data_IF_924232794258
#
_entry.id   IF_924232794258
#
_cell.length_a   1.000
_cell.length_b   1.000
_cell.length_c   1.000
_cell.angle_alpha   90.00
_cell.angle_beta   90.00
_cell.angle_gamma   90.00
#
_symmetry.space_group_name_H-M   'P 1'
#
loop_
_entity.id
_entity.type
_entity.pdbx_description
1 polymer ?
#
# COMPACT_ATOMS: atom_id res chain seq x y z
N UNK A 1 7.59 19.68 -2.15
CA UNK A 1 6.29 19.57 -2.02
C UNK A 1 6.00 18.30 -2.33
N UNK A 2 6.13 17.68 -1.39
CA UNK A 2 6.17 15.85 -1.19
C UNK A 2 4.55 15.53 -1.86
N UNK A 3 4.93 14.64 -2.68
CA UNK A 3 3.34 14.23 -4.02
C UNK A 3 2.80 12.88 -2.44
N UNK A 4 1.85 13.76 -1.49
CA UNK A 4 0.90 12.94 -1.03
C UNK A 4 0.40 11.69 -1.71
N UNK A 5 0.89 10.83 -1.97
CA UNK A 5 -0.34 9.42 -2.62
C UNK A 5 -1.48 9.28 -1.78
N UNK A 6 -2.20 8.81 -2.46
CA UNK A 6 -3.48 8.28 -1.74
C UNK A 6 -2.68 6.89 -0.58
N UNK A 7 -2.00 6.53 -0.82
CA UNK A 7 -1.17 5.20 -0.33
C UNK A 7 -0.12 5.85 0.40
N UNK A 8 0.18 6.32 1.33
CA UNK A 8 1.82 6.59 1.54
C UNK A 8 2.41 5.38 1.76
N UNK A 9 3.79 4.84 1.49
CA UNK A 9 4.57 4.12 1.42
C UNK A 9 4.94 3.21 3.78
N UNK A 10 4.87 2.28 3.36
CA UNK A 10 5.09 1.83 4.81
C UNK A 10 6.33 2.73 5.54
N UNK A 11 5.97 3.33 7.07
CA UNK A 11 6.65 4.23 7.50
C UNK A 11 8.09 2.94 7.69
N UNK A 12 9.39 3.48 8.07
CA UNK A 12 10.31 2.22 8.27
C UNK A 12 10.02 1.82 9.77
N UNK A 13 8.79 1.96 10.70
CA UNK A 13 8.66 1.58 11.50
C UNK A 13 7.33 0.70 11.85
N UNK A 14 6.25 1.13 10.77
CA UNK A 14 5.38 0.13 10.79
C UNK A 14 5.45 -1.80 10.38
N UNK A 15 4.56 -2.00 11.02
CA UNK A 15 5.23 -3.64 10.13
C UNK A 15 4.34 -3.73 9.63
N UNK A 16 4.95 -4.52 8.52
CA UNK A 16 4.11 -5.03 7.50
C UNK A 16 2.59 -5.73 7.25
N UNK A 17 2.40 -6.60 8.69
CA UNK A 17 1.19 -6.88 8.78
C UNK A 17 0.29 -5.63 9.26
N UNK A 18 0.65 -4.50 9.53
CA UNK A 18 -0.22 -2.99 9.55
C UNK A 18 -0.71 -2.46 8.81
N UNK A 19 0.63 -2.90 7.95
CA UNK A 19 0.06 -1.84 6.54
C UNK A 19 -0.34 -2.41 5.50
N UNK A 20 -0.83 -4.04 5.72
CA UNK A 20 -0.98 -4.93 4.59
C UNK A 20 -2.92 -4.72 5.29
N UNK A 21 -3.26 -4.75 6.68
CA UNK A 21 -4.26 -4.09 6.89
C UNK A 21 -4.96 -2.94 6.33
N UNK A 22 -4.10 -1.87 6.48
CA UNK A 22 -4.56 -0.41 5.61
C UNK A 22 -4.94 -0.49 4.15
N UNK A 23 -4.16 -1.39 3.65
CA UNK A 23 -3.87 -1.68 2.29
C UNK A 23 -5.32 -2.09 1.85
N UNK A 24 -5.45 -3.32 2.97
CA UNK A 24 -6.83 -4.24 2.83
C UNK A 24 -8.22 -3.16 2.93
N UNK A 25 -8.51 -2.17 4.11
CA UNK A 25 -9.27 -1.73 4.59
C UNK A 25 -9.99 -0.23 3.32
N UNK A 26 -8.23 0.07 2.77
CA UNK A 26 -8.73 0.30 1.46
C UNK A 26 -9.03 0.30 0.33
N UNK A 27 -8.86 -1.34 0.01
CA UNK A 27 -9.56 -1.92 -1.09
C UNK A 27 -10.27 -1.32 -2.21
N UNK A 28 -11.51 -1.49 -1.63
CA UNK A 28 -13.20 -1.13 -1.92
C UNK A 28 -12.94 0.88 -2.65
N UNK A 29 -11.79 0.97 -2.31
CA UNK A 29 -11.85 2.62 -3.04
C UNK A 29 -10.84 2.48 -4.47
N UNK A 30 -10.83 1.02 -4.54
CA UNK A 30 -10.10 1.03 -6.19
C UNK A 30 -10.62 1.58 -7.16
N UNK A 31 -12.37 1.78 -7.16
CA UNK A 31 -13.20 1.92 -8.21
C UNK A 31 -13.34 3.87 -8.33
N UNK A 32 -13.18 4.24 -6.75
CA UNK A 32 -13.11 5.75 -6.93
C UNK A 32 -12.09 6.41 -8.17
N UNK A 33 -10.92 6.05 -8.77
CA UNK A 33 -10.09 6.19 -9.43
C UNK A 33 -9.24 5.26 -9.93
N UNK A 34 -9.11 5.63 -11.50
CA UNK A 34 -7.75 4.92 -11.87
C UNK A 34 -6.25 5.12 -11.45
N UNK A 35 -6.35 6.33 -10.53
CA UNK A 35 -5.06 6.68 -10.00
C UNK A 35 -4.97 5.75 -8.37
N UNK A 36 -6.53 5.67 -8.01
CA UNK A 36 -6.22 4.85 -6.61
C UNK A 36 -5.79 3.18 -6.97
N UNK A 37 -6.40 2.84 -8.19
CA UNK A 37 -6.03 1.69 -8.57
C UNK A 37 -4.82 1.31 -8.83
N UNK A 38 -4.32 2.27 -9.35
CA UNK A 38 -2.73 2.53 -9.75
C UNK A 38 -2.12 1.87 -7.94
N UNK A 39 -2.11 2.64 -7.34
CA UNK A 39 -1.64 2.81 -6.01
C UNK A 39 -1.88 1.94 -5.03
N UNK A 40 -2.72 0.88 -5.13
CA UNK A 40 -3.51 -0.03 -4.54
C UNK A 40 -2.52 -1.41 -4.92
N UNK A 41 -2.41 -1.00 -6.45
CA UNK A 41 -1.62 -1.86 -7.22
C UNK A 41 -0.35 -2.34 -6.52
N UNK A 42 0.37 -0.95 -6.93
CA UNK A 42 1.59 -0.49 -6.34
C UNK A 42 2.06 -1.17 -4.86
N UNK A 43 1.30 -0.48 -3.58
CA UNK A 43 0.76 -1.39 -2.33
C UNK A 43 0.84 -2.50 -2.31
N UNK A 44 0.32 -3.34 -2.78
CA UNK A 44 0.17 -4.94 -2.95
C UNK A 44 1.29 -5.39 -3.63
N UNK A 45 2.51 -5.24 -4.09
CA UNK A 45 3.13 -5.09 -4.86
C UNK A 45 4.50 -5.04 -3.78
N UNK A 46 4.68 -3.73 -2.74
CA UNK A 46 6.09 -3.81 -1.59
C UNK A 46 5.40 -4.35 -0.74
N UNK A 47 4.25 -4.80 -0.63
CA UNK A 47 3.72 -5.79 0.43
C UNK A 47 4.29 -6.83 0.38
N UNK A 48 4.43 -7.42 -0.84
CA UNK A 48 4.34 -9.20 -1.49
C UNK A 48 5.97 -8.99 -1.48
N UNK A 49 7.08 -8.01 -2.20
CA UNK A 49 8.54 -7.83 -1.80
C UNK A 49 8.72 -7.94 -0.45
N UNK A 50 8.44 -7.40 0.04
CA UNK A 50 8.94 -7.02 2.02
C UNK A 50 8.42 -8.49 2.62
N UNK A 51 7.69 -9.04 2.57
CA UNK A 51 7.30 -10.07 2.62
C UNK A 51 7.97 -11.31 2.50
N UNK A 52 8.69 -11.41 1.02
CA UNK A 52 9.73 -12.33 0.29
C UNK A 52 11.14 -11.91 0.55
N UNK A 53 11.31 -11.00 1.26
CA UNK A 53 12.92 -10.55 2.19
C UNK A 53 12.81 -10.66 3.22
N UNK A 54 11.72 -10.86 4.29
CA UNK A 54 11.48 -11.37 5.22
C UNK A 54 11.01 -12.39 5.90
N UNK A 55 11.19 -13.76 4.68
CA UNK A 55 10.79 -14.93 4.72
C UNK A 55 11.91 -15.87 4.66
#
# INVERSE_FOLDING_TARGET
>A
MTIHGFIDPPSPFASVEEWEAFVRDVEDLEDQSPEVARELREARRIIAEKKAANA
#
